data_IF_573281212600
#
_entry.id   IF_573281212600
#
_cell.length_a   1.000
_cell.length_b   1.000
_cell.length_c   1.000
_cell.angle_alpha   90.00
_cell.angle_beta   90.00
_cell.angle_gamma   90.00
#
_symmetry.space_group_name_H-M   'P 1'
#
loop_
_entity.id
_entity.type
_entity.pdbx_description
1 polymer ?
#
# COMPACT_ATOMS: atom_id res chain seq x y z
N UNK A 1 -10.49 14.88 -29.97
CA UNK A 1 -10.07 13.43 -29.10
C UNK A 1 -9.40 13.31 -28.10
N UNK A 2 -9.86 13.14 -26.96
CA UNK A 2 -9.22 12.90 -25.55
C UNK A 2 -8.34 11.86 -25.79
N UNK A 3 -7.53 11.56 -25.15
CA UNK A 3 -6.00 10.65 -25.52
C UNK A 3 -6.07 10.31 -23.76
N UNK A 4 -6.21 8.77 -23.16
CA UNK A 4 -6.15 8.16 -22.08
C UNK A 4 -5.14 7.58 -21.87
N UNK A 5 -4.21 7.58 -21.18
CA UNK A 5 -3.04 7.41 -20.69
C UNK A 5 -3.16 6.10 -19.69
N UNK A 6 -2.95 5.04 -19.73
CA UNK A 6 -3.15 3.69 -18.79
C UNK A 6 -1.39 3.02 -18.63
N UNK A 7 -0.97 2.99 -17.44
CA UNK A 7 0.01 2.25 -17.27
C UNK A 7 -0.14 1.22 -17.08
N UNK A 8 0.33 0.22 -17.76
CA UNK A 8 -0.07 -1.34 -18.02
C UNK A 8 0.90 -2.26 -17.78
N UNK A 9 0.83 -3.20 -17.01
CA UNK A 9 1.55 -4.04 -16.89
C UNK A 9 0.28 -5.53 -17.02
N UNK A 10 1.27 -5.73 -18.27
CA UNK A 10 0.96 -7.28 -18.58
C UNK A 10 1.26 -8.66 -17.74
N UNK A 11 0.58 -9.68 -17.36
CA UNK A 11 0.22 -10.43 -17.06
C UNK A 11 1.83 -11.51 -16.94
N UNK A 12 2.56 -12.07 -16.88
CA UNK A 12 3.46 -12.81 -16.86
C UNK A 12 4.55 -11.47 -17.13
N UNK A 13 4.90 -10.11 -17.09
CA UNK A 13 5.74 -9.74 -16.78
C UNK A 13 6.50 -9.12 -15.49
N UNK A 14 7.54 -8.82 -15.90
CA UNK A 14 8.24 -8.20 -14.26
C UNK A 14 9.47 -9.79 -14.10
N UNK A 15 10.59 -9.58 -12.90
CA UNK A 15 11.21 -10.69 -13.14
C UNK A 15 10.60 -12.45 -12.36
N UNK A 16 11.58 -13.38 -12.66
CA UNK A 16 11.25 -14.26 -11.92
C UNK A 16 9.46 -14.69 -12.70
N UNK A 17 8.84 -14.82 -12.01
CA UNK A 17 7.23 -15.30 -12.32
C UNK A 17 6.34 -14.39 -12.98
N UNK A 18 7.41 -12.88 -12.65
CA UNK A 18 6.14 -11.72 -13.11
C UNK A 18 5.13 -11.33 -12.50
N UNK A 19 4.20 -10.35 -12.86
CA UNK A 19 3.04 -9.90 -12.41
C UNK A 19 2.13 -11.35 -12.88
N UNK A 20 1.41 -12.18 -11.94
CA UNK A 20 0.61 -13.16 -11.80
C UNK A 20 -1.14 -13.26 -12.52
N UNK A 21 -1.41 -11.42 -12.97
CA UNK A 21 -2.87 -10.63 -13.41
C UNK A 21 -1.82 -9.32 -14.26
N UNK A 22 -3.18 -9.00 -15.68
CA UNK A 22 -3.06 -7.85 -15.50
C UNK A 22 -3.17 -6.52 -14.80
N UNK A 23 -2.71 -5.55 -14.77
CA UNK A 23 -2.15 -4.46 -14.08
C UNK A 23 -2.79 -3.29 -14.70
N UNK A 24 -3.75 -2.26 -14.20
CA UNK A 24 -3.85 -1.16 -14.99
C UNK A 24 -3.71 0.07 -13.98
N UNK A 25 -3.03 0.73 -14.22
CA UNK A 25 -3.01 2.33 -13.37
C UNK A 25 -3.73 3.44 -13.87
N UNK A 26 -4.17 4.14 -13.18
CA UNK A 26 -4.76 5.75 -13.82
C UNK A 26 -4.81 6.85 -13.31
N UNK A 27 -3.93 7.74 -14.14
CA UNK A 27 -4.19 9.08 -13.27
C UNK A 27 -6.02 9.48 -13.28
N UNK A 28 -6.28 10.12 -12.47
CA UNK A 28 -7.66 10.42 -12.75
C UNK A 28 -7.32 11.89 -13.43
N UNK A 29 -6.24 12.57 -13.64
CA UNK A 29 -6.65 13.89 -14.63
C UNK A 29 -6.48 13.51 -15.93
N UNK A 30 -6.15 12.05 -16.31
CA UNK A 30 -6.06 11.26 -17.83
C UNK A 30 -7.66 11.16 -18.01
N UNK A 31 -8.81 10.41 -17.12
CA UNK A 31 -9.91 10.26 -16.80
C UNK A 31 -10.37 11.35 -17.04
N UNK A 32 -10.39 12.99 -16.40
CA UNK A 32 -11.51 14.17 -16.81
C UNK A 32 -10.88 14.81 -17.69
N UNK A 33 -9.23 14.69 -18.57
CA UNK A 33 -9.10 15.03 -20.09
C UNK A 33 -9.85 14.24 -20.91
N UNK A 34 -9.69 13.23 -21.14
CA UNK A 34 -10.67 12.47 -21.86
C UNK A 34 -12.22 13.06 -21.74
N UNK A 35 -12.81 13.40 -20.64
CA UNK A 35 -14.05 13.78 -20.81
C UNK A 35 -15.26 12.67 -20.78
N UNK A 36 -14.41 11.06 -20.36
CA UNK A 36 -15.54 10.09 -19.85
C UNK A 36 -15.91 10.50 -18.61
N UNK A 37 -17.15 9.27 -18.32
CA UNK A 37 -17.05 8.77 -16.43
C UNK A 37 -16.07 7.72 -16.24
N UNK A 38 -15.39 7.84 -15.10
CA UNK A 38 -14.78 7.08 -14.18
C UNK A 38 -15.04 5.71 -14.82
N UNK A 39 -16.46 5.13 -14.70
CA UNK A 39 -17.04 4.01 -15.14
C UNK A 39 -16.75 3.53 -16.70
N UNK A 40 -16.71 4.82 -17.30
CA UNK A 40 -16.53 4.41 -19.11
C UNK A 40 -15.26 3.74 -18.94
N UNK A 41 -14.42 4.41 -18.52
CA UNK A 41 -12.68 4.41 -18.71
C UNK A 41 -12.31 2.85 -18.09
N UNK A 42 -13.18 3.06 -16.92
CA UNK A 42 -12.87 1.56 -16.30
C UNK A 42 -13.44 0.01 -17.68
N UNK A 43 -14.58 0.45 -17.95
CA UNK A 43 -14.75 -0.53 -18.88
C UNK A 43 -14.00 -0.66 -20.40
N UNK A 44 -13.70 0.69 -20.57
CA UNK A 44 -12.88 0.78 -22.01
C UNK A 44 -11.65 -0.09 -21.65
N UNK A 45 -10.75 0.02 -20.32
CA UNK A 45 -9.40 -0.50 -20.64
C UNK A 45 -10.12 -2.14 -20.19
N UNK A 46 -10.96 -2.62 -19.57
CA UNK A 46 -11.60 -4.16 -19.63
C UNK A 46 -11.53 -4.38 -20.87
N UNK A 47 -12.60 -4.05 -21.46
CA UNK A 47 -12.81 -4.25 -23.06
C UNK A 47 -11.43 -4.40 -23.41
N UNK A 48 -10.25 -3.46 -23.76
CA UNK A 48 -8.56 -3.55 -24.30
C UNK A 48 -7.85 -4.50 -24.05
N UNK A 49 -7.90 -4.63 -22.82
CA UNK A 49 -7.34 -6.03 -22.18
C UNK A 49 -7.63 -7.16 -22.62
N UNK A 50 -9.33 -7.50 -21.97
CA UNK A 50 -9.36 -8.66 -22.78
C UNK A 50 -9.60 -10.15 -21.89
N UNK A 51 -8.87 -10.04 -20.82
CA UNK A 51 -8.44 -10.74 -19.52
C UNK A 51 -8.46 -10.38 -18.48
N UNK A 52 -7.69 -11.65 -17.43
CA UNK A 52 -7.99 -11.02 -15.79
C UNK A 52 -6.97 -9.22 -15.57
N UNK A 53 -7.60 -8.79 -15.27
CA UNK A 53 -7.16 -7.36 -15.02
C UNK A 53 -7.59 -6.79 -13.31
N UNK A 54 -6.36 -6.34 -12.97
CA UNK A 54 -6.76 -5.37 -11.89
C UNK A 54 -6.36 -3.89 -12.14
N UNK A 55 -8.04 -3.04 -11.64
CA UNK A 55 -8.40 -1.75 -12.54
C UNK A 55 -7.90 -0.73 -10.78
N UNK A 56 -7.11 0.42 -10.88
CA UNK A 56 -6.59 1.44 -10.31
C UNK A 56 -6.57 2.39 -10.37
N UNK A 57 -7.34 3.95 -9.78
CA UNK A 57 -7.84 5.05 -10.49
C UNK A 57 -6.91 5.78 -9.33
N UNK A 58 -5.85 6.64 -9.90
CA UNK A 58 -5.11 7.43 -8.72
C UNK A 58 -5.81 8.65 -8.82
N UNK A 59 -5.76 9.60 -7.72
CA UNK A 59 -5.73 10.99 -7.65
C UNK A 59 -4.25 11.59 -6.97
N UNK A 60 -3.50 12.10 -7.94
CA UNK A 60 -1.83 12.45 -7.63
C UNK A 60 -1.69 13.43 -6.99
N UNK A 61 -3.04 14.54 -6.94
CA UNK A 61 -3.15 15.70 -5.78
C UNK A 61 -3.42 15.21 -4.79
N UNK A 62 -3.94 13.94 -3.91
CA UNK A 62 -4.51 13.87 -2.98
C UNK A 62 -3.33 12.98 -2.23
N UNK A 63 -3.66 12.43 -0.62
CA UNK A 63 -2.80 11.56 0.22
C UNK A 63 -3.57 10.56 0.44
N UNK A 64 -2.85 9.55 0.71
CA UNK A 64 -3.47 8.47 1.40
C UNK A 64 -2.69 8.17 3.05
N UNK A 65 -2.69 6.64 3.80
CA UNK A 65 -1.70 6.72 4.54
C UNK A 65 -1.53 5.16 4.33
N UNK A 66 -0.62 4.61 4.44
CA UNK A 66 0.03 2.94 4.35
C UNK A 66 -0.26 2.12 5.22
N UNK A 67 -0.53 1.17 5.69
CA UNK A 67 -1.19 0.18 6.75
C UNK A 67 -0.45 1.10 7.89
N UNK A 68 0.75 0.73 7.67
CA UNK A 68 1.66 1.59 9.11
C UNK A 68 1.49 3.04 9.60
N UNK A 69 0.75 3.72 8.97
CA UNK A 69 -0.24 4.62 9.32
C UNK A 69 1.04 6.07 8.26
N UNK A 70 1.43 5.52 8.08
CA UNK A 70 2.43 6.88 6.96
C UNK A 70 1.41 7.84 6.10
N UNK A 71 1.43 8.77 6.24
CA UNK A 71 0.62 9.25 5.45
C UNK A 71 1.31 9.74 4.16
N UNK A 72 1.09 9.86 3.17
CA UNK A 72 1.66 9.62 1.69
C UNK A 72 0.87 10.54 0.44
N UNK A 73 1.76 11.00 -0.53
CA UNK A 73 1.30 11.73 -1.76
C UNK A 73 0.97 10.79 -2.88
N UNK A 74 -0.49 10.84 -3.25
CA UNK A 74 -1.27 10.30 -4.52
C UNK A 74 -1.96 9.06 -3.57
N UNK A 75 -3.69 8.97 -3.99
CA UNK A 75 -4.41 8.05 -3.20
C UNK A 75 -4.96 7.24 -4.63
N UNK A 76 -5.20 6.06 -4.53
CA UNK A 76 -6.13 5.16 -5.02
C UNK A 76 -7.80 6.05 -4.61
N UNK A 77 -8.29 6.10 -5.57
CA UNK A 77 -9.97 6.79 -5.39
C UNK A 77 -10.79 5.49 -5.79
N UNK A 78 -10.59 4.80 -7.39
CA UNK A 78 -10.85 3.68 -7.26
C UNK A 78 -10.51 2.30 -7.28
N UNK A 79 -10.74 1.39 -7.05
CA UNK A 79 -10.12 -0.18 -7.71
C UNK A 79 -11.44 -0.82 -8.59
N UNK A 80 -11.64 -1.74 -9.66
CA UNK A 80 -12.02 -2.35 -10.11
C UNK A 80 -11.01 -3.70 -10.50
N UNK A 81 -11.95 -4.73 -10.97
CA UNK A 81 -11.61 -6.00 -11.57
C UNK A 81 -12.19 -5.60 -12.92
N UNK A 82 -11.81 -6.38 -13.73
CA UNK A 82 -11.96 -6.59 -15.58
C UNK A 82 -11.73 -8.32 -16.04
N UNK A 83 -12.69 -9.04 -16.72
CA UNK A 83 -12.04 -10.26 -17.12
C UNK A 83 -12.93 -10.20 -18.61
N UNK A 84 -12.35 -10.75 -19.80
CA UNK A 84 -13.28 -10.99 -21.15
C UNK A 84 -13.74 -9.53 -21.64
N UNK A 85 -13.43 -8.74 -21.21
CA UNK A 85 -13.57 -7.28 -22.20
C UNK A 85 -15.22 -6.59 -20.66
N UNK A 86 -14.89 -7.14 -19.95
CA UNK A 86 -16.44 -6.58 -19.35
C UNK A 86 -16.11 -6.56 -17.65
N UNK A 87 -16.71 -5.99 -16.69
CA UNK A 87 -16.59 -5.87 -15.39
C UNK A 87 -17.73 -6.06 -14.81
N UNK A 88 -17.93 -6.44 -13.27
CA UNK A 88 -19.29 -6.90 -12.87
C UNK A 88 -19.89 -5.92 -12.52
N UNK A 89 -21.52 -5.36 -12.78
CA UNK A 89 -22.34 -4.45 -12.52
C UNK A 89 -21.94 -4.69 -10.81
N UNK A 90 -22.38 -5.40 -9.96
CA UNK A 90 -22.60 -4.66 -8.47
C UNK A 90 -21.24 -5.62 -7.39
N UNK A 91 -20.20 -6.41 -8.54
CA UNK A 91 -18.68 -6.25 -7.31
C UNK A 91 -17.78 -5.62 -7.79
N UNK A 92 -17.98 -5.52 -9.26
CA UNK A 92 -16.65 -4.89 -10.13
C UNK A 92 -15.98 -3.50 -10.16
N UNK A 93 -16.62 -2.82 -9.16
CA UNK A 93 -16.25 -1.29 -8.57
C UNK A 93 -16.68 -0.85 -7.35
N UNK A 94 -15.46 -0.03 -7.09
CA UNK A 94 -15.22 0.50 -5.75
C UNK A 94 -15.00 1.64 -5.48
N UNK A 95 -15.12 2.82 -4.97
CA UNK A 95 -15.02 3.27 -4.81
C UNK A 95 -14.18 3.88 -3.11
N UNK A 96 -13.41 4.77 -2.74
CA UNK A 96 -12.60 4.95 -2.08
C UNK A 96 -13.41 6.36 -1.71
N UNK A 97 -13.76 6.52 -0.11
CA UNK A 97 -14.39 7.70 0.46
C UNK A 97 -13.36 8.73 0.62
N UNK A 98 -13.80 9.85 -0.04
CA UNK A 98 -12.82 11.41 0.25
C UNK A 98 -13.23 11.31 1.70
N UNK A 99 -12.44 11.96 2.58
CA UNK A 99 -12.45 12.13 4.53
C UNK A 99 -12.27 13.72 4.59
N UNK A 100 -12.67 14.18 5.13
CA UNK A 100 -12.28 15.52 5.77
C UNK A 100 -11.72 15.25 6.92
N UNK A 101 -10.59 15.33 7.20
CA UNK A 101 -9.72 16.05 7.97
C UNK A 101 -10.17 16.97 8.99
N UNK A 102 -10.16 16.36 10.29
CA UNK A 102 -10.59 17.56 10.95
C UNK A 102 -10.33 17.07 12.53
N UNK A 103 -9.97 18.46 13.37
CA UNK A 103 -9.38 18.11 14.55
C UNK A 103 -9.90 17.16 15.42
N UNK A 104 -11.01 16.81 15.24
CA UNK A 104 -11.81 15.34 16.10
C UNK A 104 -10.93 14.23 15.68
N UNK A 105 -11.09 14.31 14.13
CA UNK A 105 -10.06 13.10 13.24
C UNK A 105 -8.70 12.87 14.02
N UNK A 106 -8.42 14.23 13.79
CA UNK A 106 -6.53 13.64 14.31
C UNK A 106 -6.65 13.62 15.82
N UNK A 107 -7.76 13.75 16.76
CA UNK A 107 -7.76 13.51 17.91
C UNK A 107 -7.84 11.70 18.36
N UNK A 108 -9.22 11.43 17.83
CA UNK A 108 -9.31 9.90 17.38
C UNK A 108 -8.23 9.23 16.53
N UNK A 109 -7.59 9.60 15.55
CA UNK A 109 -6.62 9.05 14.97
C UNK A 109 -4.93 9.61 14.73
N UNK A 110 -3.87 9.99 15.76
CA UNK A 110 -3.25 10.84 15.87
C UNK A 110 -1.92 10.59 14.74
N UNK A 111 -1.93 9.39 13.81
CA UNK A 111 -0.68 9.95 13.07
C UNK A 111 -0.98 10.62 11.95
N UNK A 112 -2.67 11.52 11.59
CA UNK A 112 -2.76 12.27 10.65
C UNK A 112 -2.56 13.27 11.22
N UNK A 113 -1.42 14.07 12.20
CA UNK A 113 -0.37 14.90 12.36
C UNK A 113 0.26 14.91 11.45
N UNK A 114 0.48 14.09 10.81
CA UNK A 114 1.23 13.79 9.68
C UNK A 114 0.74 14.84 8.40
N UNK A 115 -0.68 14.85 8.04
CA UNK A 115 -1.34 15.71 7.51
C UNK A 115 -1.31 17.16 7.37
N UNK A 116 -2.05 17.25 8.93
CA UNK A 116 -1.96 18.87 9.42
C UNK A 116 -0.62 19.25 9.33
N UNK A 117 0.81 18.71 9.36
CA UNK A 117 2.28 19.43 8.82
C UNK A 117 2.80 19.68 7.97
N UNK A 118 2.26 18.54 6.94
CA UNK A 118 2.96 18.46 5.77
C UNK A 118 1.90 18.68 4.49
N UNK A 119 0.44 18.40 4.76
CA UNK A 119 -0.21 17.89 3.49
C UNK A 119 -1.61 18.86 3.90
N UNK A 120 -1.60 19.74 4.37
CA UNK A 120 -2.61 20.31 4.70
C UNK A 120 -3.63 21.29 3.57
N UNK A 121 -4.84 20.70 3.56
CA UNK A 121 -5.79 20.98 2.61
C UNK A 121 -5.62 20.08 1.39
N UNK A 122 -4.80 19.04 1.55
CA UNK A 122 -5.10 17.73 0.70
C UNK A 122 -6.17 17.01 0.73
N UNK A 123 -6.77 16.51 0.06
CA UNK A 123 -7.46 15.36 0.12
C UNK A 123 -7.30 14.34 0.38
N UNK A 124 -7.67 13.53 1.79
CA UNK A 124 -7.53 12.68 1.98
C UNK A 124 -8.38 11.08 1.58
N UNK A 125 -7.93 10.03 0.73
CA UNK A 125 -8.08 8.79 0.59
C UNK A 125 -8.08 7.90 0.89
N UNK A 126 -8.65 6.80 1.98
CA UNK A 126 -8.07 5.25 2.35
C UNK A 126 -8.89 4.42 1.99
N UNK A 127 -9.99 3.59 2.78
CA UNK A 127 -10.61 2.34 2.14
C UNK A 127 -12.54 3.56 1.77
N UNK A 128 -13.05 2.10 1.53
CA UNK A 128 -14.70 3.07 0.59
C UNK A 128 -15.66 2.94 2.20
N UNK A 129 -16.67 3.51 2.42
CA UNK A 129 -17.73 3.79 3.16
C UNK A 129 -18.16 2.35 3.21
N UNK A 130 -18.41 1.65 4.46
CA UNK A 130 -18.48 0.44 4.70
C UNK A 130 -20.39 0.45 4.67
N UNK A 131 -20.70 1.32 4.52
CA UNK A 131 -22.20 1.28 4.13
C UNK A 131 -22.37 0.96 2.55
N UNK A 132 -21.08 1.74 1.96
CA UNK A 132 -21.55 2.01 0.65
C UNK A 132 -21.35 0.53 0.29
N UNK A 133 -20.62 -0.76 0.24
CA UNK A 133 -20.18 -1.14 0.57
C UNK A 133 -20.85 -2.85 0.17
N UNK A 134 -21.19 -3.66 -0.98
CA UNK A 134 -21.73 -4.92 -0.89
C UNK A 134 -21.36 -5.60 0.12
N UNK A 135 -19.81 -6.00 0.07
CA UNK A 135 -19.10 -6.85 0.67
C UNK A 135 -18.81 -6.33 1.85
N UNK A 136 -19.26 -6.56 3.55
CA UNK A 136 -19.29 -6.08 4.35
C UNK A 136 -17.83 -6.20 5.34
N UNK A 137 -17.15 -6.73 4.83
CA UNK A 137 -15.80 -7.38 5.99
C UNK A 137 -14.69 -6.93 4.87
N UNK A 138 -14.26 -7.32 3.43
CA UNK A 138 -12.89 -6.79 3.31
C UNK A 138 -13.14 -6.28 1.87
N UNK A 139 -12.25 -5.40 1.45
CA UNK A 139 -12.49 -4.28 0.71
C UNK A 139 -11.74 -4.99 -0.56
N UNK A 140 -12.73 -5.31 -1.12
CA UNK A 140 -12.73 -5.99 -2.74
C UNK A 140 -13.62 -6.21 -3.49
N UNK A 141 -13.08 -6.23 -5.20
CA UNK A 141 -13.58 -6.24 -5.91
C UNK A 141 -13.23 -7.06 -6.96
N UNK A 142 -14.22 -7.99 -8.18
CA UNK A 142 -14.64 -9.59 -8.15
C UNK A 142 -15.03 -9.20 -10.03
N UNK A 143 -14.45 -9.58 -10.82
CA UNK A 143 -14.92 -9.92 -12.25
C UNK A 143 -14.43 -11.00 -12.98
N UNK A 144 -14.97 -12.09 -13.20
CA UNK A 144 -14.24 -13.45 -13.52
C UNK A 144 -13.39 -13.82 -12.82
N UNK A 145 -12.41 -14.25 -13.41
CA UNK A 145 -11.24 -14.62 -12.71
C UNK A 145 -10.28 -13.62 -12.12
N UNK A 146 -10.81 -12.22 -12.15
CA UNK A 146 -9.72 -11.16 -11.80
C UNK A 146 -10.47 -11.12 -10.52
N UNK A 147 -9.62 -10.63 -9.43
CA UNK A 147 -9.74 -10.04 -7.85
C UNK A 147 -8.71 -8.93 -7.70
N UNK A 148 -9.63 -8.24 -7.28
CA UNK A 148 -8.91 -6.94 -6.76
C UNK A 148 -9.01 -6.28 -4.91
N UNK A 149 -7.56 -6.37 -4.05
CA UNK A 149 -8.42 -6.59 -2.76
C UNK A 149 -8.07 -5.78 -1.98
N UNK A 150 -8.00 -5.34 -0.72
CA UNK A 150 -6.93 -4.70 0.23
C UNK A 150 -7.16 -2.86 0.08
N UNK A 151 -8.19 -2.21 -0.72
CA UNK A 151 -8.31 -0.82 -1.18
C UNK A 151 -6.77 -0.95 -2.39
N UNK A 152 -6.78 -1.94 -2.99
CA UNK A 152 -5.99 -1.97 -4.13
C UNK A 152 -4.97 -2.31 -4.35
N UNK A 153 -4.41 -2.95 -3.09
CA UNK A 153 -2.75 -3.04 -3.05
C UNK A 153 -2.57 -4.97 -2.96
N UNK A 154 -3.67 -5.63 -2.83
CA UNK A 154 -3.09 -7.29 -3.38
C UNK A 154 -4.53 -7.72 -4.36
N UNK A 155 -3.73 -8.02 -5.77
CA UNK A 155 -4.40 -8.78 -7.24
C UNK A 155 -4.11 -9.96 -7.15
N UNK A 156 -5.14 -10.73 -7.55
CA UNK A 156 -4.89 -12.24 -8.01
C UNK A 156 -5.78 -12.72 -8.83
N UNK A 157 -5.61 -14.16 -9.17
CA UNK A 157 -6.21 -14.65 -10.49
C UNK A 157 -6.81 -15.65 -9.78
N UNK A 158 -8.08 -15.79 -9.39
CA UNK A 158 -8.97 -16.52 -8.58
C UNK A 158 -8.69 -18.09 -9.62
N UNK A 159 -8.53 -18.12 -10.56
CA UNK A 159 -8.43 -19.12 -11.13
C UNK A 159 -6.51 -20.06 -11.02
N UNK A 160 -5.89 -19.23 -11.01
CA UNK A 160 -4.44 -20.08 -10.82
C UNK A 160 -3.91 -19.26 -9.27
N UNK A 161 -5.17 -19.18 -8.74
CA UNK A 161 -4.37 -18.84 -6.79
C UNK A 161 -3.21 -18.01 -7.14
N UNK A 162 -2.78 -17.47 -8.41
CA UNK A 162 -1.64 -16.63 -8.13
C UNK A 162 -1.86 -15.36 -7.44
N UNK A 163 -1.09 -14.70 -6.56
CA UNK A 163 -1.56 -13.34 -6.12
C UNK A 163 -0.26 -12.43 -5.99
N UNK A 164 -0.45 -11.32 -6.26
CA UNK A 164 0.87 -10.05 -5.97
C UNK A 164 0.53 -9.14 -5.24
N UNK A 165 1.50 -8.64 -4.41
CA UNK A 165 1.04 -7.43 -3.46
C UNK A 165 1.77 -6.00 -4.36
N UNK A 166 0.81 -5.24 -4.16
CA UNK A 166 1.28 -3.74 -4.39
C UNK A 166 1.14 -2.70 -3.62
N UNK A 167 1.92 -2.69 -2.64
CA UNK A 167 1.97 -1.99 -1.22
C UNK A 167 2.09 -0.13 -2.04
N UNK A 168 1.41 0.47 -1.62
CA UNK A 168 1.17 1.82 -2.42
C UNK A 168 1.90 2.88 -2.80
N UNK A 169 3.20 2.64 -2.16
CA UNK A 169 4.21 3.23 -2.07
C UNK A 169 4.73 2.65 -3.92
N UNK A 170 5.02 1.11 -4.06
CA UNK A 170 5.31 0.65 -5.33
C UNK A 170 4.18 0.96 -6.34
N UNK A 171 3.16 1.42 -6.34
CA UNK A 171 2.28 1.29 -6.97
C UNK A 171 2.57 3.58 -7.68
N UNK A 172 2.55 4.06 -6.59
CA UNK A 172 3.52 5.52 -7.11
C UNK A 172 4.44 5.81 -7.67
N UNK A 173 5.61 4.94 -7.02
CA UNK A 173 7.01 5.20 -8.06
C UNK A 173 6.20 4.68 -9.68
N UNK A 174 5.09 3.92 -9.76
CA UNK A 174 4.98 3.54 -11.24
C UNK A 174 4.24 4.68 -11.77
N UNK A 175 3.32 4.96 -11.16
CA UNK A 175 2.84 6.78 -11.69
C UNK A 175 4.14 7.40 -11.74
N UNK A 176 4.80 7.66 -11.01
CA UNK A 176 5.81 9.08 -11.14
C UNK A 176 6.85 8.16 -12.02
N UNK A 177 6.56 7.70 -13.05
CA UNK A 177 7.53 6.85 -13.94
C UNK A 177 9.09 6.57 -13.04
N UNK A 178 8.95 6.55 -11.82
CA UNK A 178 10.20 6.23 -11.18
C UNK A 178 10.71 4.63 -10.68
N UNK A 179 12.23 4.16 -10.28
CA UNK A 179 12.51 2.84 -10.18
C UNK A 179 11.36 2.35 -8.95
N UNK A 180 11.21 1.01 -9.42
CA UNK A 180 10.69 0.11 -8.39
C UNK A 180 11.59 -1.28 -7.76
N UNK A 181 11.39 -1.46 -6.81
CA UNK A 181 12.12 -3.05 -6.63
C UNK A 181 10.71 -4.01 -7.07
N UNK A 182 11.18 -5.16 -7.19
CA UNK A 182 10.40 -6.08 -7.56
C UNK A 182 11.22 -7.57 -6.86
N UNK A 183 10.12 -8.12 -6.27
CA UNK A 183 10.73 -9.93 -5.60
C UNK A 183 9.46 -10.02 -4.89
N UNK A 184 10.24 -11.06 -4.29
CA UNK A 184 9.32 -11.96 -2.86
C UNK A 184 9.07 -11.08 -1.95
N UNK A 185 8.02 -10.85 -1.29
CA UNK A 185 7.72 -10.41 0.43
C UNK A 185 8.09 -10.80 0.88
N UNK A 186 9.31 -11.92 1.28
CA UNK A 186 9.71 -12.47 2.27
C UNK A 186 8.61 -12.69 3.78
N UNK A 187 9.19 -12.92 4.72
CA UNK A 187 8.93 -12.97 5.95
C UNK A 187 8.66 -11.45 6.87
N UNK A 188 9.39 -10.47 6.37
CA UNK A 188 9.30 -9.31 7.35
C UNK A 188 8.76 -7.91 6.29
N UNK A 189 7.85 -8.21 5.42
CA UNK A 189 6.82 -7.18 4.83
C UNK A 189 5.98 -6.79 5.67
N UNK A 190 5.79 -5.67 6.07
CA UNK A 190 4.55 -4.95 6.72
C UNK A 190 3.43 -5.72 6.66
N UNK A 191 2.45 -6.02 5.49
CA UNK A 191 1.26 -6.37 4.93
C UNK A 191 1.50 -7.48 5.36
N UNK A 192 2.39 -8.55 5.43
CA UNK A 192 2.89 -9.85 6.06
C UNK A 192 2.93 -9.94 7.27
N UNK A 193 2.70 -9.13 8.25
CA UNK A 193 2.92 -9.23 9.65
C UNK A 193 2.07 -8.46 10.45
N UNK A 194 1.20 -7.67 9.65
CA UNK A 194 -0.30 -6.92 10.60
C UNK A 194 0.17 -6.08 11.33
N UNK A 195 1.29 -5.36 11.07
CA UNK A 195 1.55 -4.17 12.22
C UNK A 195 0.73 -2.55 11.51
N UNK A 196 -0.72 -2.83 11.88
CA UNK A 196 -1.48 -1.70 11.62
C UNK A 196 -1.64 -0.85 12.55
N UNK A 197 -2.46 0.91 11.93
CA UNK A 197 -2.91 1.49 12.97
C UNK A 197 -4.61 1.54 12.93
N UNK A 198 -5.00 2.28 13.81
CA UNK A 198 -6.80 2.55 13.87
C UNK A 198 -7.33 3.25 12.85
N UNK A 199 -7.98 3.21 11.74
CA UNK A 199 -8.63 4.17 10.79
C UNK A 199 -10.00 3.93 10.36
N UNK A 200 -10.77 4.97 10.26
CA UNK A 200 -12.01 5.07 9.86
C UNK A 200 -11.97 4.72 8.63
N UNK A 201 -12.64 3.58 7.81
CA UNK A 201 -12.45 3.77 6.52
C UNK A 201 -11.10 3.26 6.05
N UNK A 202 -10.31 2.59 6.92
CA UNK A 202 -9.13 1.91 6.34
C UNK A 202 -8.85 1.14 5.53
N UNK A 203 -7.82 1.26 4.53
CA UNK A 203 -7.51 0.20 3.68
C UNK A 203 -7.46 -1.22 3.40
N UNK A 204 -7.54 -1.74 5.10
CA UNK A 204 -7.35 -3.03 5.14
C UNK A 204 -8.77 -3.24 5.91
N UNK A 205 -8.52 -2.55 6.93
CA UNK A 205 -10.04 -2.63 8.05
C UNK A 205 -11.07 -1.21 8.11
N UNK A 206 -12.76 -1.51 8.04
CA UNK A 206 -13.49 -0.66 7.79
C UNK A 206 -13.55 0.23 8.77
N UNK A 207 -13.20 -0.19 10.11
CA UNK A 207 -13.19 0.57 11.34
C UNK A 207 -11.78 0.39 12.24
N UNK A 208 -12.04 1.37 13.53
CA UNK A 208 -11.02 1.60 14.26
C UNK A 208 -10.79 0.24 15.31
N UNK A 209 -10.42 -0.68 14.51
CA UNK A 209 -9.91 -2.34 14.75
C UNK A 209 -8.83 -2.08 15.76
N UNK A 210 -7.67 -2.33 15.72
CA UNK A 210 -5.84 -1.74 15.89
C UNK A 210 -5.46 -1.10 16.08
N UNK A 211 -5.38 -1.14 17.38
CA UNK A 211 -4.43 0.43 17.87
C UNK A 211 -2.88 0.17 17.17
N UNK A 212 -2.32 1.44 16.79
CA UNK A 212 -0.74 1.42 17.28
C UNK A 212 0.00 0.53 17.85
N UNK A 213 0.63 -0.45 17.69
CA UNK A 213 1.16 -1.04 18.77
C UNK A 213 0.50 -2.77 18.93
N UNK A 214 -0.25 -3.17 18.20
CA UNK A 214 -0.80 -4.67 17.93
C UNK A 214 -0.90 -5.23 16.40
N UNK A 215 -1.11 -6.21 16.43
CA UNK A 215 -1.56 -7.02 15.28
C UNK A 215 -2.48 -7.73 14.84
N UNK A 216 -3.39 -7.36 13.45
CA UNK A 216 -4.23 -7.16 12.64
C UNK A 216 -4.48 -8.92 12.42
N UNK A 217 -3.18 -9.99 12.27
CA UNK A 217 -3.27 -11.21 11.75
C UNK A 217 -3.24 -11.86 12.71
N UNK A 218 -3.19 -11.48 13.88
CA UNK A 218 -3.05 -12.68 15.37
C UNK A 218 -2.84 -14.48 14.95
N UNK A 219 -1.37 -14.37 13.84
CA UNK A 219 -0.66 -15.64 13.70
C UNK A 219 0.18 -16.11 14.11
N UNK A 220 0.50 -15.07 15.39
CA UNK A 220 2.13 -16.09 16.44
C UNK A 220 3.07 -16.08 15.32
N UNK A 221 3.86 -16.80 15.93
CA UNK A 221 4.96 -17.50 14.93
C UNK A 221 4.79 -17.90 13.35
N UNK A 222 3.54 -17.83 13.10
CA UNK A 222 3.26 -18.55 11.77
C UNK A 222 3.06 -17.15 10.69
N UNK A 223 3.24 -16.31 11.33
CA UNK A 223 3.35 -14.73 10.69
C UNK A 223 4.59 -14.67 9.52
N UNK A 224 5.61 -14.65 9.86
CA UNK A 224 6.62 -15.38 8.81
C UNK A 224 6.30 -16.04 7.79
N UNK A 225 5.41 -16.77 7.78
CA UNK A 225 4.91 -17.95 6.47
C UNK A 225 3.70 -17.48 5.72
N UNK A 226 2.79 -16.22 6.88
CA UNK A 226 1.67 -16.21 5.62
C UNK A 226 1.47 -15.76 4.12
N UNK A 227 2.67 -15.09 4.28
CA UNK A 227 2.38 -13.93 2.93
C UNK A 227 4.10 -14.28 2.59
N UNK A 228 4.94 -15.18 2.55
CA UNK A 228 6.22 -15.25 2.62
C UNK A 228 6.89 -15.37 0.82
N UNK A 229 5.98 -15.98 -0.15
CA UNK A 229 6.31 -16.34 -0.90
C UNK A 229 5.70 -15.63 -2.55
N UNK A 230 4.70 -14.58 -1.89
CA UNK A 230 4.03 -13.54 -2.88
C UNK A 230 4.91 -12.92 -3.27
N UNK A 231 4.95 -12.59 -4.98
CA UNK A 231 5.06 -11.69 -5.81
C UNK A 231 4.82 -10.10 -4.71
N UNK A 232 5.85 -9.14 -5.21
CA UNK A 232 6.16 -8.05 -5.04
C UNK A 232 6.63 -6.75 -5.31
N UNK A 233 5.61 -5.70 -5.72
CA UNK A 233 6.52 -4.21 -6.40
C UNK A 233 6.15 -3.10 -5.39
N UNK A 234 7.55 -2.84 -4.62
CA UNK A 234 7.28 -2.31 -3.84
C UNK A 234 8.50 -0.73 -3.93
N UNK A 235 8.23 0.30 -3.53
CA UNK A 235 9.07 1.14 -3.26
C UNK A 235 10.50 1.16 -2.89
N UNK A 236 11.66 1.38 -3.31
CA UNK A 236 12.61 1.56 -2.96
C UNK A 236 13.17 1.54 -1.79
N UNK A 237 13.73 0.85 -0.42
CA UNK A 237 13.95 1.39 0.89
C UNK A 237 14.20 2.78 1.15
N UNK A 238 15.14 3.33 0.51
CA UNK A 238 15.15 5.10 0.49
C UNK A 238 13.75 5.64 0.60
N UNK A 239 13.01 5.20 -0.58
CA UNK A 239 11.80 6.15 -0.48
C UNK A 239 10.39 5.68 0.88
N UNK A 240 10.75 4.53 1.33
CA UNK A 240 10.09 4.18 2.65
C UNK A 240 10.77 4.42 3.77
N UNK A 241 12.04 4.99 3.63
CA UNK A 241 13.29 5.82 4.60
C UNK A 241 12.47 6.93 5.09
N UNK A 242 12.46 8.14 4.00
CA UNK A 242 12.16 9.00 3.86
C UNK A 242 10.76 9.36 4.86
N UNK A 243 9.68 8.26 3.72
CA UNK A 243 8.36 8.67 4.59
C UNK A 243 8.43 8.14 6.32
N UNK A 244 8.75 7.20 7.00
CA UNK A 244 9.10 7.13 7.84
C UNK A 244 9.71 8.17 8.88
N UNK A 245 10.67 9.05 8.26
CA UNK A 245 11.68 9.90 9.00
C UNK A 245 10.59 10.92 8.88
N UNK A 246 9.93 11.56 7.89
CA UNK A 246 8.91 12.04 7.95
C UNK A 246 7.89 12.24 8.97
N UNK A 247 7.42 10.81 9.29
CA UNK A 247 6.54 10.57 10.63
C UNK A 247 7.09 10.72 11.51
N UNK A 248 8.20 10.61 11.72
CA UNK A 248 9.24 10.80 13.55
C UNK A 248 9.62 12.16 13.42
N UNK A 249 9.77 12.58 12.44
CA UNK A 249 9.97 14.51 12.83
C UNK A 249 8.49 15.02 13.13
N UNK A 250 7.58 14.74 12.80
CA UNK A 250 6.24 14.81 12.96
C UNK A 250 5.90 14.78 14.65
N UNK A 251 6.60 13.72 15.40
CA UNK A 251 5.87 14.02 16.42
C UNK A 251 5.82 12.14 16.94
N UNK A 252 5.88 11.38 15.63
CA UNK A 252 4.74 10.05 15.53
C UNK A 252 5.90 9.27 16.46
N UNK A 253 5.34 8.25 17.28
CA UNK A 253 6.08 7.42 18.27
C UNK A 253 5.66 6.23 17.64
N UNK A 254 6.33 5.08 17.11
CA UNK A 254 6.04 4.04 16.76
C UNK A 254 5.72 2.97 17.94
N UNK A 255 4.44 2.23 17.49
CA UNK A 255 3.65 1.57 19.09
C UNK A 255 2.57 2.43 19.53
N UNK A 256 2.53 3.61 19.44
CA UNK A 256 1.69 4.75 20.12
C UNK A 256 1.07 5.42 18.74
N UNK A 257 1.45 6.08 18.09
CA UNK A 257 1.02 7.23 16.50
C UNK A 257 0.85 5.76 15.70
N UNK A 258 2.25 5.26 15.44
CA UNK A 258 2.27 4.88 13.81
C UNK A 258 2.44 3.19 14.37
N UNK A 259 2.29 2.36 13.38
CA UNK A 259 2.67 1.02 13.28
C UNK A 259 3.90 0.94 14.08
N UNK A 260 4.42 -0.48 14.26
CA UNK A 260 5.49 -1.34 14.83
C UNK A 260 6.34 -2.40 13.90
N UNK A 261 5.89 -2.00 12.52
CA UNK A 261 6.39 -2.58 11.94
C UNK A 261 7.75 -2.75 11.86
N UNK A 262 9.17 -3.74 11.46
CA UNK A 262 9.84 -4.43 11.29
C UNK A 262 10.72 -2.93 10.46
N UNK A 263 10.07 -2.11 9.42
CA UNK A 263 10.86 -1.04 8.78
C UNK A 263 10.73 0.12 9.69
N UNK A 264 9.51 0.53 10.37
CA UNK A 264 9.50 1.35 11.12
C UNK A 264 10.32 1.48 12.26
N UNK A 265 10.64 0.21 12.98
CA UNK A 265 11.56 -0.11 14.41
C UNK A 265 12.63 0.38 13.96
N UNK A 266 12.96 -0.04 12.89
CA UNK A 266 14.47 0.00 12.46
C UNK A 266 15.09 1.46 12.04
N UNK A 267 14.03 1.96 11.27
CA UNK A 267 14.32 3.38 11.13
C UNK A 267 14.14 4.19 12.27
N UNK A 268 13.22 4.20 13.64
CA UNK A 268 13.38 4.37 14.40
C UNK A 268 14.17 4.44 15.30
N UNK A 269 14.96 3.29 15.56
CA UNK A 269 15.85 2.70 16.83
C UNK A 269 17.04 3.34 15.83
N UNK A 270 17.41 3.00 14.25
CA UNK A 270 18.71 3.98 13.56
C UNK A 270 18.95 5.53 14.02
N UNK A 271 17.53 6.53 14.28
CA UNK A 271 17.52 7.29 14.44
C UNK A 271 17.41 8.09 15.74
N UNK A 272 17.85 7.27 16.34
CA UNK A 272 17.29 7.56 18.19
C UNK A 272 15.97 7.95 18.54
N UNK A 273 15.20 7.89 17.77
CA UNK A 273 13.70 8.20 18.47
C UNK A 273 13.20 7.38 19.49
N UNK A 274 12.08 8.14 19.99
CA UNK A 274 11.18 7.19 21.02
C UNK A 274 10.40 6.17 20.32
N UNK A 275 10.67 5.19 21.03
CA UNK A 275 9.57 3.75 20.56
C UNK A 275 8.57 3.20 21.57
N UNK A 276 7.40 3.54 21.65
CA UNK A 276 6.69 3.11 22.93
C UNK A 276 6.81 1.48 22.97
N UNK A 277 7.97 0.72 23.04
CA UNK A 277 7.66 -0.45 23.73
C UNK A 277 6.56 -0.82 24.53
N UNK A 278 6.22 -0.26 25.53
CA UNK A 278 5.32 -0.61 26.41
C UNK A 278 4.01 -0.70 26.27
N UNK A 279 3.74 0.00 24.64
CA UNK A 279 2.44 -0.46 23.97
C UNK A 279 1.96 -1.17 22.90
N UNK A 280 3.22 -1.69 22.75
CA UNK A 280 3.16 -3.41 21.89
C UNK A 280 2.23 -4.28 22.45
N UNK A 281 1.62 -4.87 22.02
CA UNK A 281 0.99 -5.41 22.80
C UNK A 281 1.99 -7.42 22.67
N UNK A 282 1.60 -7.83 23.47
CA UNK A 282 2.50 -9.07 23.67
C UNK A 282 2.47 -10.34 22.28
N UNK A 283 0.63 -10.13 21.64
CA UNK A 283 0.69 -10.85 20.59
C UNK A 283 1.79 -10.37 19.36
N UNK A 284 1.59 -8.91 19.32
CA UNK A 284 2.49 -8.15 18.15
C UNK A 284 4.48 -8.53 18.32
N UNK A 285 4.39 -8.86 19.60
CA UNK A 285 5.91 -9.15 20.43
C UNK A 285 6.28 -10.67 19.43
N UNK A 286 5.07 -11.53 19.84
CA UNK A 286 5.46 -13.04 19.19
C UNK A 286 5.28 -12.99 18.12
N UNK A 287 4.57 -11.94 16.96
CA UNK A 287 4.83 -12.01 15.54
C UNK A 287 6.20 -11.12 15.05
N UNK A 288 6.64 -10.21 15.75
CA UNK A 288 7.81 -9.38 15.33
C UNK A 288 9.11 -10.44 15.68
N UNK A 289 9.14 -11.11 16.99
CA UNK A 289 10.22 -11.75 17.30
C UNK A 289 10.04 -13.05 16.42
N UNK A 290 9.25 -13.13 15.45
CA UNK A 290 9.08 -15.00 14.68
C UNK A 290 9.68 -14.20 13.54
N UNK A 291 10.06 -12.81 13.12
CA UNK A 291 10.43 -12.38 12.00
C UNK A 291 12.21 -11.75 12.37
N UNK A 292 12.56 -12.36 13.42
CA UNK A 292 13.87 -11.69 13.98
C UNK A 292 13.81 -10.40 15.30
N UNK A 293 12.99 -9.48 15.11
CA UNK A 293 12.07 -8.35 16.31
C UNK A 293 12.15 -8.54 17.35
N UNK A 294 12.97 -8.52 18.34
CA UNK A 294 12.96 -8.77 19.70
C UNK A 294 12.88 -7.84 20.52
N UNK A 295 11.70 -6.94 20.29
CA UNK A 295 11.48 -5.55 20.80
C UNK A 295 11.76 -5.78 22.56
N UNK A 296 11.41 -6.53 23.28
CA UNK A 296 11.83 -6.67 24.53
C UNK A 296 13.11 -6.32 24.80
N UNK A 297 14.16 -6.84 24.13
CA UNK A 297 15.74 -6.88 23.83
C UNK A 297 16.40 -6.17 23.01
N UNK A 298 15.57 -5.07 22.24
CA UNK A 298 15.91 -4.07 21.09
C UNK A 298 16.61 -3.02 21.78
N UNK A 299 18.37 -2.99 21.43
CA UNK A 299 19.31 -2.65 22.00
C UNK A 299 18.83 -1.16 21.47
N UNK A 300 19.46 0.16 22.11
CA UNK A 300 19.34 1.41 21.27
C UNK A 300 20.30 0.86 20.03
N UNK A 301 20.59 1.56 19.20
CA UNK A 301 21.58 1.79 18.17
C UNK A 301 22.72 2.48 18.78
N UNK A 302 24.08 1.51 18.53
CA UNK A 302 25.28 2.56 18.88
C UNK A 302 25.81 3.58 18.92
N UNK A 303 25.47 3.76 17.51
CA UNK A 303 25.54 5.27 16.31
C UNK A 303 24.27 5.72 15.97
N UNK A 304 24.24 6.61 16.24
CA UNK A 304 22.58 7.35 15.72
C UNK A 304 22.85 7.71 14.34
N UNK A 305 22.28 7.97 13.44
CA UNK A 305 22.67 8.13 12.12
C UNK A 305 21.78 9.77 12.07
N UNK A 306 22.00 10.30 10.48
CA UNK A 306 21.31 11.48 10.59
C UNK A 306 20.42 10.77 9.21
N UNK A 307 19.22 11.82 9.35
CA UNK A 307 17.78 11.48 7.86
C UNK A 307 19.07 11.14 6.68
N UNK A 308 20.05 11.95 6.11
CA UNK A 308 20.66 11.26 5.16
C UNK A 308 21.13 9.87 4.97
N UNK A 309 22.29 9.61 6.35
CA UNK A 309 22.27 8.37 6.32
C UNK A 309 21.70 7.82 6.36
N UNK A 310 20.67 7.38 7.07
CA UNK A 310 19.73 6.45 7.03
C UNK A 310 18.75 6.08 5.77
N UNK A 311 18.48 6.97 4.93
CA UNK A 311 18.28 7.09 3.59
C UNK A 311 19.20 6.15 2.52
N UNK A 312 20.41 6.97 2.96
CA UNK A 312 21.89 6.05 1.87
C UNK A 312 22.10 4.66 2.33
N UNK A 313 21.71 4.02 3.70
CA UNK A 313 21.75 2.80 4.40
C UNK A 313 20.72 2.14 4.23
N UNK A 314 19.58 2.70 3.59
CA UNK A 314 18.14 2.19 3.67
C UNK A 314 17.80 0.64 3.99
N UNK A 315 18.55 0.68 2.89
CA UNK A 315 18.90 -1.21 2.36
C UNK A 315 19.33 -2.13 2.87
N UNK A 316 20.46 -1.30 4.58
CA UNK A 316 21.33 -2.43 4.85
C UNK A 316 20.57 -2.29 6.23
N UNK A 317 19.35 -1.49 6.70
CA UNK A 317 19.06 -1.24 7.78
C UNK A 317 17.60 -1.62 7.76
N UNK A 318 16.82 -1.29 6.52
CA UNK A 318 15.27 -2.09 6.85
C UNK A 318 15.07 -3.16 6.29
N UNK A 319 14.73 -4.27 7.03
CA UNK A 319 14.52 -5.27 6.33
C UNK A 319 13.00 -5.52 5.47
N UNK A 320 13.27 -6.67 4.02
CA UNK A 320 12.81 -6.19 3.21
C UNK A 320 12.38 -7.72 2.53
N UNK A 321 11.92 -7.39 1.41
CA UNK A 321 12.06 -8.00 0.34
C UNK A 321 12.98 -9.30 -0.17
N UNK A 322 12.49 -10.18 -0.27
CA UNK A 322 13.61 -11.42 -1.11
C UNK A 322 13.58 -11.35 -2.06
N UNK A 323 15.07 -11.82 -3.01
CA UNK A 323 15.59 -11.78 -4.00
C UNK A 323 15.10 -10.50 -5.03
N UNK A 324 15.81 -9.40 -4.26
CA UNK A 324 15.02 -8.08 -4.64
C UNK A 324 15.70 -7.55 -6.15
N UNK A 325 14.59 -7.25 -6.95
CA UNK A 325 15.54 -6.52 -8.12
C UNK A 325 15.13 -5.39 -8.39
N UNK A 326 16.03 -4.27 -8.51
CA UNK A 326 15.84 -3.02 -8.72
C UNK A 326 15.70 -2.82 -9.93
N UNK A 327 13.99 -2.27 -10.78
CA UNK A 327 14.61 -1.51 -11.77
C UNK A 327 13.81 -0.43 -12.01
N UNK A 328 13.90 -0.09 -13.16
CA UNK A 328 13.18 0.90 -13.99
C UNK A 328 11.78 0.91 -14.24
N UNK A 329 10.40 1.44 -13.67
CA UNK A 329 9.22 1.30 -13.97
C UNK A 329 8.93 1.13 -15.40
N UNK A 330 9.94 1.85 -16.10
CA UNK A 330 9.35 2.23 -17.27
C UNK A 330 9.58 0.53 -18.43
N UNK A 331 10.48 -0.14 -17.36
CA UNK A 331 10.88 -1.68 -18.07
C UNK A 331 9.92 -2.19 -18.04
N UNK A 332 8.83 -2.49 -17.33
CA UNK A 332 8.22 -3.67 -17.19
C UNK A 332 6.23 -2.69 -17.23
N UNK A 333 6.07 -1.54 -17.38
CA UNK A 333 5.08 -0.69 -17.85
C UNK A 333 5.13 -0.30 -19.17
N UNK A 334 4.17 -0.55 -20.07
CA UNK A 334 3.28 -0.58 -21.21
C UNK A 334 2.70 0.80 -20.97
N UNK A 335 2.51 2.03 -21.55
CA UNK A 335 1.66 3.19 -21.74
C UNK A 335 0.94 3.00 -22.69
N UNK A 336 -0.17 2.47 -22.60
CA UNK A 336 -1.33 2.19 -23.20
C UNK A 336 -2.00 3.81 -23.63
N UNK A 337 -2.35 4.05 -24.93
CA UNK A 337 -2.73 5.41 -24.97
C UNK A 337 -4.38 4.87 -26.13
N UNK A 338 -5.52 5.00 -25.37
CA UNK A 338 -6.77 4.44 -25.83
C UNK A 338 -6.88 6.29 -26.76
N UNK A 339 -7.87 5.68 -27.61
CA UNK A 339 -8.41 7.35 -28.36
C UNK A 339 -9.80 7.15 -28.10
N UNK A 340 -10.31 7.94 -27.28
CA UNK A 340 -11.25 8.55 -26.54
C UNK A 340 -12.25 9.41 -27.81
#
# INVERSE_FOLDING_TARGET
MGELTVRFIKQGTGPKQGAPINIALIDKRDVEASGKSLEDVIHMVAKVVGGPVGINVFDMDAVTTTSDGLVVEGAIITMAAGDIGKVHKEFGILHMEEMEVTHELIKEEPHLVQWEKYYKGKKLFRGPDPNKKLIPVHNVVMTGKAVNNNSATEMMNAVTMEEILLPILGQLQIMKDEPIVFGLTGEVISVGIGMTVAEKYGRVFPTRQFRAGDTAHGSGEYAKTLKANIPCIVAPKSVLAGYIIQALDAGMIPGLHIGCSPAVLAVANAKGAKIALDKITEKAKIELKSVGVDVDHMKPAVSLMTNKEIIEKADDIIPGVVDPVLISSSNIVTKLTLSI
#
